data_IF_906396412852
#
_entry.id   IF_906396412852
#
_cell.length_a   1.000
_cell.length_b   1.000
_cell.length_c   1.000
_cell.angle_alpha   90.00
_cell.angle_beta   90.00
_cell.angle_gamma   90.00
#
_symmetry.space_group_name_H-M   'P 1'
#
loop_
_entity.id
_entity.type
_entity.pdbx_description
1 polymer ?
#
# COMPACT_ATOMS: atom_id res chain seq x y z
N UNK A 1 25.67 8.96 -11.66
CA UNK A 1 24.75 9.35 -12.26
C UNK A 1 23.47 9.58 -11.39
N UNK A 2 22.94 11.00 -10.72
CA UNK A 2 22.14 10.81 -9.65
C UNK A 2 21.34 10.10 -10.10
N UNK A 3 20.46 9.07 -9.55
CA UNK A 3 19.04 9.01 -9.48
C UNK A 3 18.50 9.85 -9.75
N UNK A 4 17.61 9.84 -10.88
CA UNK A 4 16.35 11.38 -10.97
C UNK A 4 15.55 10.98 -9.86
N UNK A 5 15.20 11.14 -9.52
CA UNK A 5 14.61 11.58 -8.01
C UNK A 5 12.84 11.27 -8.43
N UNK A 6 12.39 10.18 -8.62
CA UNK A 6 11.27 9.92 -9.35
C UNK A 6 10.12 9.50 -8.05
N UNK A 7 9.09 10.82 -8.47
CA UNK A 7 8.03 10.83 -6.80
C UNK A 7 7.20 9.45 -6.87
N UNK A 8 7.05 8.64 -8.41
CA UNK A 8 5.56 7.79 -8.68
C UNK A 8 6.69 6.51 -8.06
N UNK A 9 8.02 6.52 -7.92
CA UNK A 9 8.64 4.95 -8.32
C UNK A 9 9.41 4.65 -6.58
N UNK A 10 8.85 5.69 -5.63
CA UNK A 10 9.54 6.05 -4.40
C UNK A 10 8.49 6.66 -3.64
N UNK A 11 8.20 5.94 -2.01
CA UNK A 11 7.46 6.75 -1.44
C UNK A 11 7.70 8.10 -0.66
N UNK A 12 9.29 7.52 -0.17
CA UNK A 12 9.96 8.65 0.66
C UNK A 12 9.96 9.79 -0.54
N UNK A 13 10.50 9.49 -1.77
CA UNK A 13 10.44 11.21 -2.54
C UNK A 13 8.96 11.33 -2.86
N UNK A 14 7.71 10.30 -2.47
CA UNK A 14 6.84 11.25 -3.01
C UNK A 14 6.24 12.19 -1.90
N UNK A 15 6.64 11.64 -0.39
CA UNK A 15 5.94 12.48 0.60
C UNK A 15 6.97 13.91 0.15
N UNK A 16 8.35 14.05 -0.09
CA UNK A 16 9.30 15.09 -0.15
C UNK A 16 8.55 16.35 -1.35
N UNK A 17 8.08 15.38 -2.54
CA UNK A 17 7.20 16.25 -3.36
C UNK A 17 5.80 16.95 -2.85
N UNK A 18 5.62 15.71 -2.24
CA UNK A 18 3.89 16.98 -1.61
C UNK A 18 4.53 17.91 -0.50
N UNK A 19 5.60 18.00 -0.13
CA UNK A 19 5.83 19.14 0.71
C UNK A 19 6.41 20.24 -0.50
N UNK A 20 6.99 20.29 -1.32
CA UNK A 20 7.91 20.73 -2.05
C UNK A 20 6.66 21.24 -2.79
N UNK A 21 5.76 20.48 -2.79
CA UNK A 21 4.50 21.02 -4.07
C UNK A 21 3.71 22.17 -2.41
N UNK A 22 3.71 21.94 -1.68
CA UNK A 22 3.42 22.88 -0.54
C UNK A 22 1.90 22.41 0.00
N UNK A 23 1.48 20.80 -0.70
CA UNK A 23 0.55 19.57 -0.65
C UNK A 23 0.38 18.95 0.92
N UNK A 24 1.70 19.30 1.60
CA UNK A 24 1.72 18.30 2.92
C UNK A 24 1.59 19.09 4.13
N UNK A 25 1.02 18.70 5.30
CA UNK A 25 1.42 19.49 7.01
C UNK A 25 1.69 18.11 7.44
N UNK A 26 3.15 18.80 8.23
CA UNK A 26 3.73 17.76 8.77
C UNK A 26 3.28 18.00 10.45
N UNK A 27 2.59 17.29 10.81
CA UNK A 27 1.79 17.02 12.03
C UNK A 27 3.11 16.82 13.24
N UNK A 28 3.40 17.27 14.17
CA UNK A 28 4.78 17.22 15.00
C UNK A 28 4.14 16.71 16.09
N UNK A 29 2.99 17.53 16.67
CA UNK A 29 2.06 17.02 18.10
C UNK A 29 1.73 15.92 17.95
N UNK A 30 1.75 15.26 19.10
CA UNK A 30 1.59 13.91 19.15
C UNK A 30 -0.31 13.47 19.12
N UNK A 31 -0.28 12.77 18.45
CA UNK A 31 -1.96 12.22 17.65
C UNK A 31 -2.29 11.00 18.72
N UNK A 32 -3.52 10.52 18.93
CA UNK A 32 -3.86 9.27 19.49
C UNK A 32 -4.14 8.57 17.97
N UNK A 33 -3.72 7.37 17.66
CA UNK A 33 -4.23 6.42 16.45
C UNK A 33 -5.69 6.41 16.97
N UNK A 34 -6.57 5.61 18.34
CA UNK A 34 -7.60 5.82 18.76
C UNK A 34 -8.37 6.86 18.12
N UNK A 35 -8.99 7.03 17.17
CA UNK A 35 -10.29 7.76 16.19
C UNK A 35 -9.39 9.43 15.27
N UNK A 36 -8.61 9.78 16.45
CA UNK A 36 -8.19 11.07 16.09
C UNK A 36 -7.39 11.08 15.00
N UNK A 37 -6.49 10.06 14.57
CA UNK A 37 -6.01 9.81 13.27
C UNK A 37 -6.85 9.95 12.05
N UNK A 38 -7.70 9.33 12.56
CA UNK A 38 -9.22 9.08 11.25
C UNK A 38 -10.06 10.37 11.05
N UNK A 39 -10.78 11.02 11.91
CA UNK A 39 -11.36 12.00 11.96
C UNK A 39 -10.69 13.31 11.76
N UNK A 40 -9.22 13.39 11.53
CA UNK A 40 -7.99 14.53 11.14
C UNK A 40 -8.35 14.59 9.40
N UNK A 41 -8.29 13.10 9.40
CA UNK A 41 -7.87 12.36 7.71
C UNK A 41 -9.18 12.37 7.09
N UNK A 42 -9.91 12.31 7.71
CA UNK A 42 -11.62 12.58 7.09
C UNK A 42 -11.73 13.95 6.90
N UNK A 43 -11.42 14.65 7.33
CA UNK A 43 -11.86 16.59 7.83
C UNK A 43 -10.91 16.81 6.59
N UNK A 44 -9.99 16.10 6.15
CA UNK A 44 -8.94 16.58 4.88
C UNK A 44 -9.42 15.73 4.08
N UNK A 45 -10.08 15.15 4.12
CA UNK A 45 -10.86 14.78 2.76
C UNK A 45 -11.77 15.29 2.05
N UNK A 46 -12.88 15.54 3.08
CA UNK A 46 -13.64 16.81 3.19
C UNK A 46 -13.88 17.88 2.25
N UNK A 47 -12.57 18.56 3.03
CA UNK A 47 -12.49 20.10 2.74
C UNK A 47 -11.34 19.87 1.13
N UNK A 48 -10.69 18.86 0.86
CA UNK A 48 -9.34 18.49 0.06
C UNK A 48 -8.62 19.51 0.50
N UNK A 49 -7.75 19.46 1.91
CA UNK A 49 -7.13 20.07 2.70
C UNK A 49 -5.84 19.02 2.19
N UNK A 50 -4.42 19.53 2.58
CA UNK A 50 -3.61 19.32 2.83
C UNK A 50 -3.11 17.83 2.99
N UNK A 51 -2.15 16.67 2.35
CA UNK A 51 -1.81 15.47 2.90
C UNK A 51 -1.39 15.81 4.64
N UNK A 52 -1.86 15.48 5.40
CA UNK A 52 -1.56 15.01 6.64
C UNK A 52 -0.24 14.41 6.90
N UNK A 53 1.46 14.44 7.01
CA UNK A 53 1.87 13.07 7.89
C UNK A 53 2.07 13.29 8.82
N UNK A 54 1.31 12.46 10.20
CA UNK A 54 1.48 11.89 11.45
C UNK A 54 2.77 11.72 11.75
N UNK A 55 3.78 12.58 12.53
CA UNK A 55 5.19 11.89 13.19
C UNK A 55 4.97 11.34 14.16
N UNK A 56 4.32 11.66 15.21
CA UNK A 56 4.35 11.16 16.85
C UNK A 56 2.99 11.03 17.02
N UNK A 57 2.84 9.12 17.16
CA UNK A 57 1.85 8.51 17.76
C UNK A 57 1.32 8.07 18.87
N UNK A 58 0.90 8.13 19.54
CA UNK A 58 0.61 7.57 21.15
C UNK A 58 0.74 6.49 21.10
N UNK A 59 1.87 5.74 22.27
CA UNK A 59 2.17 4.34 22.23
C UNK A 59 3.28 3.87 20.90
N UNK A 60 3.80 4.69 20.31
CA UNK A 60 4.84 4.32 19.25
C UNK A 60 6.22 4.78 19.97
N UNK A 61 6.75 3.78 19.12
CA UNK A 61 8.25 3.18 19.77
C UNK A 61 9.13 4.96 19.86
N UNK A 62 10.36 4.74 20.39
CA UNK A 62 11.52 6.04 21.01
C UNK A 62 11.99 5.91 19.52
N UNK A 63 11.81 5.14 18.77
CA UNK A 63 12.88 5.13 17.68
C UNK A 63 12.02 5.88 15.88
N UNK A 64 10.52 6.16 16.71
CA UNK A 64 9.66 6.87 15.69
C UNK A 64 9.37 6.06 14.17
N UNK A 65 9.40 4.82 14.56
CA UNK A 65 9.63 3.95 13.18
C UNK A 65 7.66 3.57 12.69
N UNK A 66 7.03 4.11 13.17
CA UNK A 66 5.54 4.42 12.67
C UNK A 66 5.34 5.62 12.29
N UNK A 67 5.19 5.73 11.55
CA UNK A 67 4.47 7.08 10.84
C UNK A 67 3.33 7.11 9.66
N UNK A 68 2.47 7.93 9.73
CA UNK A 68 1.01 7.92 8.67
C UNK A 68 1.14 8.98 7.69
N UNK A 69 1.36 8.87 6.68
CA UNK A 69 0.34 9.44 5.71
C UNK A 69 -0.89 9.42 5.28
N UNK A 70 -1.28 10.76 5.81
CA UNK A 70 -3.00 10.31 5.54
C UNK A 70 -3.98 11.10 4.29
N UNK A 71 -4.70 10.65 3.45
CA UNK A 71 -4.81 11.13 2.31
C UNK A 71 -4.15 10.98 1.02
N UNK A 72 -3.49 10.00 1.03
CA UNK A 72 -2.41 10.66 0.05
C UNK A 72 -2.53 10.23 -1.66
N UNK A 73 -3.77 9.66 -1.49
CA UNK A 73 -4.10 10.14 -3.32
C UNK A 73 -5.96 10.51 -3.26
N UNK A 74 -6.09 11.73 -1.80
CA UNK A 74 -7.07 12.38 -2.08
C UNK A 74 -7.40 13.64 -3.15
N UNK A 75 -8.06 14.65 -3.25
CA UNK A 75 -7.88 15.83 -4.23
C UNK A 75 -7.55 16.82 -3.33
N UNK A 76 -7.22 17.85 -4.30
CA UNK A 76 -6.04 19.23 -3.72
C UNK A 76 -7.22 20.19 -3.60
N UNK A 77 -7.43 21.39 -2.81
CA UNK A 77 -8.19 22.27 -2.73
C UNK A 77 -8.35 23.31 -3.83
N UNK A 78 -6.67 23.20 -4.79
CA UNK A 78 -7.04 24.33 -5.69
C UNK A 78 -7.20 23.64 -6.86
N UNK A 79 -8.45 24.19 -8.01
CA UNK A 79 -8.88 23.81 -8.68
C UNK A 79 -7.86 23.27 -10.03
N UNK A 80 -6.98 24.55 -9.80
CA UNK A 80 -6.05 24.00 -11.04
C UNK A 80 -5.29 22.49 -11.24
N UNK A 81 -5.01 22.04 -9.55
CA UNK A 81 -4.13 21.26 -9.09
C UNK A 81 -4.85 20.05 -8.72
N UNK A 82 -6.21 19.81 -9.01
CA UNK A 82 -7.43 19.02 -8.32
C UNK A 82 -7.24 17.63 -7.93
N UNK A 83 -6.65 17.20 -8.97
CA UNK A 83 -6.25 15.74 -9.24
C UNK A 83 -4.65 15.94 -8.73
N UNK A 84 -3.88 16.43 -8.38
CA UNK A 84 -2.24 16.27 -8.07
C UNK A 84 -1.72 15.40 -7.49
N UNK A 85 -2.12 14.87 -6.59
CA UNK A 85 -1.67 14.03 -6.19
C UNK A 85 -2.02 12.71 -6.67
N UNK A 86 -2.87 12.67 -7.45
CA UNK A 86 -3.14 11.31 -8.49
C UNK A 86 -2.46 11.48 -9.70
N UNK A 87 -2.29 12.78 -10.38
CA UNK A 87 -0.94 13.02 -11.67
C UNK A 87 0.20 12.59 -10.64
N UNK A 88 0.75 12.90 -9.37
CA UNK A 88 1.99 12.24 -8.40
C UNK A 88 2.19 10.69 -8.71
N UNK A 89 1.14 10.21 -8.31
CA UNK A 89 1.38 8.95 -8.78
C UNK A 89 1.62 8.46 -9.96
N UNK A 90 1.36 8.62 -11.12
CA UNK A 90 1.79 8.75 -12.24
C UNK A 90 3.01 9.53 -13.15
N UNK A 91 3.80 10.10 -11.80
CA UNK A 91 4.89 10.31 -12.37
C UNK A 91 4.28 12.08 -13.84
N UNK A 92 3.40 12.71 -13.42
CA UNK A 92 2.22 13.13 -14.38
C UNK A 92 2.66 14.71 -13.68
N UNK A 93 2.63 15.84 -14.40
CA UNK A 93 2.58 17.45 -13.46
C UNK A 93 1.29 17.31 -12.84
N UNK A 94 1.46 18.24 -11.86
CA UNK A 94 0.35 18.44 -10.76
C UNK A 94 -0.83 19.18 -11.45
N UNK A 95 -0.82 19.74 -12.77
CA UNK A 95 -1.78 20.10 -13.05
C UNK A 95 -2.68 19.49 -13.87
N UNK A 96 -2.22 18.20 -14.48
CA UNK A 96 -2.87 17.35 -15.52
C UNK A 96 -4.10 17.16 -14.66
N UNK A 97 -5.07 17.04 -15.74
CA UNK A 97 -6.63 16.83 -16.11
C UNK A 97 -6.27 14.93 -15.80
N UNK A 98 -7.92 15.41 -15.11
CA UNK A 98 -8.22 13.50 -15.00
C UNK A 98 -8.24 12.62 -16.23
N UNK A 99 -8.85 13.82 -18.10
CA UNK A 99 -8.31 12.57 -18.72
C UNK A 99 -7.29 12.53 -19.06
N UNK A 100 -5.94 13.40 -18.54
CA UNK A 100 -4.71 12.72 -18.77
C UNK A 100 -4.48 11.79 -18.26
N UNK A 101 -4.75 11.80 -16.84
CA UNK A 101 -4.46 10.42 -16.31
C UNK A 101 -4.89 9.47 -16.60
N UNK A 102 -6.21 9.15 -17.02
CA UNK A 102 -6.65 8.33 -17.45
C UNK A 102 -6.22 7.94 -18.72
N UNK A 103 -6.00 8.47 -19.57
CA UNK A 103 -5.09 8.37 -21.20
C UNK A 103 -3.75 7.86 -20.49
N UNK A 104 -3.23 7.87 -19.82
CA UNK A 104 -1.92 7.55 -19.35
C UNK A 104 -1.79 5.99 -19.12
N UNK A 105 -2.96 5.91 -18.12
CA UNK A 105 -3.10 4.24 -17.63
C UNK A 105 -3.83 3.03 -18.63
N UNK A 106 -4.50 4.15 -19.61
CA UNK A 106 -5.03 3.05 -20.59
C UNK A 106 -4.10 2.48 -21.64
N UNK A 107 -3.12 4.05 -21.93
CA UNK A 107 -2.11 3.79 -22.62
C UNK A 107 -1.05 2.43 -22.52
N UNK A 108 -0.76 2.38 -20.82
CA UNK A 108 0.03 1.36 -19.86
C UNK A 108 -0.74 -0.22 -21.11
N UNK A 109 -2.01 -0.24 -20.64
CA UNK A 109 -2.41 -1.53 -21.37
C UNK A 109 -1.91 -2.23 -22.75
N UNK A 110 -1.41 -1.27 -23.83
CA UNK A 110 -0.69 -1.75 -25.60
C UNK A 110 0.75 -1.26 -24.77
N UNK A 111 1.31 -1.02 -23.84
CA UNK A 111 2.65 -0.90 -23.95
C UNK A 111 3.05 -2.13 -23.02
N UNK A 112 4.75 -2.49 -23.70
CA UNK A 112 5.03 -3.93 -23.88
C UNK A 112 5.55 -3.31 -22.17
N UNK A 113 5.37 -5.22 -21.69
CA UNK A 113 5.65 -4.76 -20.47
C UNK A 113 6.97 -4.94 -20.07
N UNK A 114 7.64 -4.28 -18.77
CA UNK A 114 9.02 -3.30 -18.20
C UNK A 114 9.05 -4.99 -17.16
N UNK A 115 9.77 -5.64 -16.98
CA UNK A 115 9.79 -7.05 -15.93
C UNK A 115 10.22 -6.42 -14.53
N UNK A 116 10.15 -6.46 -13.78
CA UNK A 116 10.91 -5.74 -12.33
C UNK A 116 12.87 -6.60 -12.32
N UNK A 117 12.77 -5.76 -11.58
CA UNK A 117 14.34 -5.56 -11.75
C UNK A 117 14.74 -6.87 -10.26
N UNK A 118 14.89 -7.94 -10.21
CA UNK A 118 15.68 -8.26 -8.59
C UNK A 118 16.95 -7.72 -8.30
N UNK A 119 16.74 -7.56 -7.49
CA UNK A 119 18.32 -6.98 -6.35
C UNK A 119 18.26 -7.30 -5.37
N UNK A 120 19.69 -7.39 -5.02
CA UNK A 120 19.90 -8.39 -3.62
C UNK A 120 19.47 -7.57 -2.12
N UNK A 121 19.17 -6.15 -2.36
CA UNK A 121 18.76 -5.72 -1.27
C UNK A 121 18.41 -4.39 -1.89
N UNK A 122 17.40 -3.23 -0.55
CA UNK A 122 16.80 -2.39 -1.04
C UNK A 122 16.56 -1.81 0.60
N UNK A 123 16.04 -0.73 0.74
CA UNK A 123 15.47 0.15 2.18
C UNK A 123 15.00 -0.64 3.19
N UNK A 124 13.90 -1.60 2.64
CA UNK A 124 12.99 -1.94 2.79
C UNK A 124 13.38 -3.21 4.00
N UNK A 125 14.94 -3.70 3.47
CA UNK A 125 15.60 -4.52 4.37
C UNK A 125 16.47 -3.38 5.39
N UNK A 126 16.23 -2.81 6.15
CA UNK A 126 17.25 -1.87 6.98
C UNK A 126 17.26 -2.28 8.05
N UNK A 127 16.02 -2.89 8.62
CA UNK A 127 15.79 -3.27 9.91
C UNK A 127 15.03 -4.46 9.69
N UNK A 128 15.63 -5.71 10.13
CA UNK A 128 14.02 -6.97 9.76
C UNK A 128 13.99 -7.50 11.28
N UNK A 129 12.62 -8.25 11.85
CA UNK A 129 12.42 -8.31 12.96
C UNK A 129 12.03 -9.64 12.78
N UNK A 130 12.35 -10.44 13.94
CA UNK A 130 12.03 -12.20 14.03
C UNK A 130 10.57 -12.44 14.84
N UNK A 131 10.15 -13.35 14.62
CA UNK A 131 8.72 -13.64 15.03
C UNK A 131 8.46 -13.30 16.59
N UNK A 132 9.40 -13.52 17.42
CA UNK A 132 9.85 -13.07 18.75
C UNK A 132 9.72 -11.63 18.68
N UNK A 133 10.02 -10.81 17.86
CA UNK A 133 10.61 -9.07 18.25
C UNK A 133 9.32 -8.37 17.74
N UNK A 134 8.38 -8.82 16.75
CA UNK A 134 7.08 -8.39 16.64
C UNK A 134 5.87 -8.00 17.39
N UNK A 135 4.86 -7.39 17.60
CA UNK A 135 3.69 -7.47 18.20
C UNK A 135 2.64 -6.57 17.27
N UNK A 136 2.05 -7.35 17.02
CA UNK A 136 0.91 -6.29 16.13
C UNK A 136 -0.34 -5.49 16.71
N UNK A 137 -0.41 -5.54 18.09
CA UNK A 137 -1.29 -4.95 19.33
C UNK A 137 -0.44 -3.79 19.67
N UNK A 138 0.87 -3.44 19.34
CA UNK A 138 1.61 -2.74 20.13
C UNK A 138 1.88 -1.44 18.97
N UNK A 139 1.80 -1.78 17.70
CA UNK A 139 1.75 -0.79 16.85
C UNK A 139 0.54 0.14 17.09
N UNK A 140 0.85 1.42 16.62
CA UNK A 140 -0.19 2.64 16.83
C UNK A 140 -1.11 2.09 15.32
N UNK A 141 -1.81 1.23 14.99
CA UNK A 141 -2.54 1.18 13.92
C UNK A 141 -3.73 1.62 14.55
N UNK A 142 -4.28 2.55 13.76
CA UNK A 142 -5.82 3.57 13.87
C UNK A 142 -6.88 2.22 13.86
N UNK A 143 -7.61 2.94 14.72
CA UNK A 143 -8.82 2.90 14.84
C UNK A 143 -9.78 3.80 14.11
N UNK A 144 -10.02 3.71 12.65
CA UNK A 144 -10.24 5.08 11.91
C UNK A 144 -11.46 5.37 11.75
N UNK A 145 -12.64 4.80 12.48
CA UNK A 145 -14.06 4.65 12.86
C UNK A 145 -14.30 4.19 14.29
N UNK A 146 -15.40 5.24 14.73
CA UNK A 146 -16.41 4.92 16.03
C UNK A 146 -16.75 3.56 16.16
N UNK A 147 -17.36 3.30 15.11
CA UNK A 147 -17.85 1.91 14.70
C UNK A 147 -17.19 0.28 14.59
N UNK A 148 -15.59 0.79 14.17
CA UNK A 148 -15.02 -0.23 13.33
C UNK A 148 -14.79 -1.59 14.59
N UNK A 149 -14.93 -2.63 14.00
CA UNK A 149 -14.82 -3.92 14.99
C UNK A 149 -13.30 -4.24 15.42
N UNK A 150 -12.34 -3.27 14.98
CA UNK A 150 -11.07 -3.20 15.59
C UNK A 150 -9.78 -1.86 14.62
N UNK A 151 -8.81 -2.32 14.95
CA UNK A 151 -7.55 -1.27 14.12
C UNK A 151 -7.70 -1.86 13.10
N UNK A 152 -7.69 -1.18 11.95
CA UNK A 152 -6.97 -1.49 10.65
C UNK A 152 -5.61 -0.76 10.43
N UNK A 153 -4.85 -1.57 10.48
CA UNK A 153 -3.45 -1.79 9.81
C UNK A 153 -3.12 -1.58 8.15
N UNK A 154 -4.06 -2.31 8.05
CA UNK A 154 -3.91 -2.00 6.35
C UNK A 154 -5.39 -1.86 5.85
N UNK A 155 -4.57 -0.57 4.92
CA UNK A 155 -5.72 0.31 4.14
C UNK A 155 -5.35 1.07 3.04
N UNK A 156 -4.10 0.99 2.79
CA UNK A 156 -3.05 1.43 2.15
C UNK A 156 -1.69 1.42 1.33
N UNK A 157 -1.79 -0.35 2.14
CA UNK A 157 -0.52 -1.32 1.45
C UNK A 157 -1.14 -2.36 0.50
N UNK A 158 0.02 -2.97 0.03
CA UNK A 158 -0.10 -4.01 -1.21
C UNK A 158 0.07 -5.70 -0.83
N UNK A 159 -1.24 -6.19 -0.68
CA UNK A 159 -0.97 -7.49 -0.31
C UNK A 159 -0.15 -8.63 -1.90
N UNK A 160 0.67 -9.32 -1.58
CA UNK A 160 1.40 -10.36 -2.83
C UNK A 160 1.42 -11.36 -2.34
N UNK A 161 0.38 -12.36 -3.73
CA UNK A 161 0.72 -13.21 -3.02
C UNK A 161 0.99 -14.03 -4.90
N UNK A 162 1.43 -15.45 -4.76
CA UNK A 162 1.28 -16.36 -5.91
C UNK A 162 1.04 -17.26 -5.94
N UNK A 163 0.46 -17.68 -7.15
CA UNK A 163 -0.34 -19.38 -6.92
C UNK A 163 0.93 -20.29 -6.82
N UNK A 164 0.41 -21.64 -6.67
CA UNK A 164 0.84 -22.87 -6.15
C UNK A 164 2.59 -23.44 -7.34
N UNK A 165 1.79 -22.71 -9.02
CA UNK A 165 2.91 -23.08 -9.86
C UNK A 165 3.84 -21.90 -10.34
N UNK A 166 3.52 -20.92 -9.18
CA UNK A 166 4.53 -20.10 -9.74
C UNK A 166 4.00 -18.79 -10.62
N UNK A 167 3.17 -19.47 -11.47
CA UNK A 167 3.28 -18.77 -13.27
C UNK A 167 2.31 -17.10 -12.87
N UNK A 168 1.50 -17.28 -11.46
CA UNK A 168 0.78 -15.93 -11.25
C UNK A 168 1.33 -15.19 -9.91
N UNK A 169 1.33 -14.26 -10.62
CA UNK A 169 1.84 -12.91 -9.32
C UNK A 169 0.52 -12.02 -9.20
N UNK A 170 -0.09 -11.91 -7.91
CA UNK A 170 -1.06 -10.80 -7.70
C UNK A 170 -0.62 -10.09 -6.73
N UNK A 171 -0.67 -8.69 -7.07
CA UNK A 171 -0.79 -7.20 -6.02
C UNK A 171 -1.99 -6.85 -6.17
N UNK A 172 -2.69 -6.64 -4.86
CA UNK A 172 -3.82 -6.16 -4.80
C UNK A 172 -4.00 -5.52 -3.19
N UNK A 173 -4.51 -4.66 -2.75
CA UNK A 173 -4.79 -3.98 -2.02
C UNK A 173 -6.33 -4.50 -1.65
N UNK A 174 -6.38 -5.37 -0.09
CA UNK A 174 -7.58 -5.51 0.54
C UNK A 174 -7.15 -4.84 2.31
N UNK A 175 -8.31 -4.68 2.65
CA UNK A 175 -8.54 -4.63 4.30
C UNK A 175 -7.87 -5.75 4.88
N UNK A 176 -7.21 -5.18 6.08
CA UNK A 176 -6.80 -6.41 7.10
C UNK A 176 -6.78 -5.17 8.49
N UNK A 177 -7.47 -6.20 9.59
CA UNK A 177 -7.94 -5.53 10.84
C UNK A 177 -6.71 -6.37 11.86
N UNK A 178 -6.16 -5.83 12.46
CA UNK A 178 -5.16 -6.39 14.14
C UNK A 178 -6.12 -6.83 14.48
N UNK A 179 -5.85 -8.70 14.60
CA UNK A 179 -6.63 -9.73 15.28
C UNK A 179 -5.96 -9.92 16.32
N UNK A 180 -4.79 -10.10 16.78
CA UNK A 180 -4.23 -10.43 17.62
C UNK A 180 -2.19 -9.93 17.87
N UNK A 181 -1.77 -10.31 18.34
CA UNK A 181 -0.46 -9.91 18.69
C UNK A 181 0.52 -10.65 16.74
N UNK A 182 0.05 -11.20 15.99
CA UNK A 182 0.70 -11.63 14.79
C UNK A 182 -0.28 -12.50 14.12
N UNK A 183 -1.81 -12.08 14.20
CA UNK A 183 -2.66 -12.38 13.00
C UNK A 183 -2.80 -11.20 12.55
N UNK A 184 -3.34 -10.90 11.42
CA UNK A 184 -4.39 -9.58 10.52
C UNK A 184 -5.66 -10.66 10.22
N UNK A 185 -7.06 -10.07 10.74
CA UNK A 185 -7.69 -10.46 10.10
C UNK A 185 -8.27 -9.79 8.30
N UNK A 186 -8.34 -10.38 7.06
CA UNK A 186 -8.92 -9.51 6.09
C UNK A 186 -9.63 -10.23 5.24
N UNK A 187 -10.31 -9.55 4.77
CA UNK A 187 -11.27 -9.91 3.39
C UNK A 187 -10.38 -10.51 2.20
N UNK A 188 -10.76 -11.84 1.99
CA UNK A 188 -10.29 -12.87 0.74
C UNK A 188 -11.85 -13.16 -0.20
N UNK A 189 -12.09 -12.32 -0.41
CA UNK A 189 -13.82 -12.41 -0.80
C UNK A 189 -13.81 -12.54 -3.02
N UNK A 190 -14.40 -12.95 -3.38
CA UNK A 190 -14.98 -13.44 -4.79
C UNK A 190 -15.42 -12.54 -5.29
N UNK A 191 -15.08 -11.35 -6.60
CA UNK A 191 -14.37 -12.65 -7.53
C UNK A 191 -13.13 -12.18 -7.36
N UNK A 192 -12.18 -11.52 -6.79
CA UNK A 192 -10.80 -10.81 -6.47
C UNK A 192 -9.76 -11.83 -6.61
N UNK A 193 -8.74 -11.63 -7.70
CA UNK A 193 -7.50 -12.65 -7.56
C UNK A 193 -6.61 -12.84 -6.26
N UNK A 194 -6.74 -11.95 -5.46
CA UNK A 194 -6.41 -12.57 -4.09
C UNK A 194 -7.56 -13.83 -3.49
N UNK A 195 -8.58 -13.94 -3.49
CA UNK A 195 -9.51 -14.87 -3.41
C UNK A 195 -9.41 -15.99 -4.69
N UNK A 196 -8.79 -15.59 -6.05
CA UNK A 196 -8.85 -16.94 -6.52
C UNK A 196 -7.39 -17.85 -6.51
N UNK A 197 -6.37 -16.99 -6.43
CA UNK A 197 -5.40 -17.52 -5.84
C UNK A 197 -5.27 -18.66 -4.16
N UNK A 198 -5.92 -17.95 -3.45
CA UNK A 198 -6.21 -18.64 -2.33
C UNK A 198 -6.94 -19.60 -2.31
N UNK A 199 -7.95 -19.99 -3.19
CA UNK A 199 -8.73 -21.27 -3.80
C UNK A 199 -7.88 -22.37 -4.14
N UNK A 200 -6.59 -21.50 -5.15
CA UNK A 200 -5.53 -22.70 -5.85
C UNK A 200 -4.82 -23.36 -4.56
N UNK A 201 -4.38 -22.39 -3.67
CA UNK A 201 -3.66 -22.90 -2.43
C UNK A 201 -4.46 -23.82 -1.31
N UNK A 202 -5.48 -23.72 -1.21
CA UNK A 202 -6.97 -24.71 -0.84
C UNK A 202 -6.75 -26.00 -1.70
N UNK A 203 -6.55 -26.24 -2.77
CA UNK A 203 -6.90 -27.19 -3.64
C UNK A 203 -5.98 -27.79 -2.82
N UNK A 204 -3.92 -27.59 -2.89
CA UNK A 204 -2.76 -28.29 -2.77
C UNK A 204 -3.12 -28.24 -1.30
N UNK A 205 -4.07 -27.74 -0.47
CA UNK A 205 -3.98 -28.17 1.09
C UNK A 205 -3.10 -27.96 1.71
N UNK A 206 -2.72 -26.34 1.45
CA UNK A 206 -1.29 -25.58 2.29
C UNK A 206 -1.60 -24.26 2.46
N UNK A 207 -1.26 -23.37 3.54
CA UNK A 207 -1.76 -22.34 3.58
C UNK A 207 -1.04 -21.32 2.29
N UNK A 208 -1.51 -20.27 1.92
CA UNK A 208 -1.20 -19.39 0.65
C UNK A 208 0.31 -18.17 1.46
N UNK A 209 1.19 -18.73 1.23
CA UNK A 209 2.45 -17.71 1.57
C UNK A 209 1.84 -15.90 0.57
N UNK A 210 1.93 -15.20 1.72
CA UNK A 210 1.99 -13.98 1.46
C UNK A 210 2.93 -12.73 1.81
N UNK A 211 3.07 -11.50 1.40
CA UNK A 211 4.03 -10.37 1.59
C UNK A 211 2.44 -9.29 1.85
N UNK A 212 3.07 -8.35 2.74
CA UNK A 212 1.48 -7.36 2.72
C UNK A 212 3.08 -5.64 2.89
N UNK A 213 3.33 -5.13 1.61
CA UNK A 213 4.12 -4.09 1.83
C UNK A 213 3.75 -2.74 1.95
N UNK A 214 3.53 -2.07 2.70
CA UNK A 214 3.23 -0.80 2.86
C UNK A 214 4.61 0.19 2.65
N UNK A 215 3.59 1.70 2.18
CA UNK A 215 4.34 2.58 1.64
C UNK A 215 5.78 2.39 0.28
N UNK A 216 4.60 1.28 -0.31
CA UNK A 216 4.85 1.56 -1.97
C UNK A 216 5.17 2.43 -2.56
N UNK A 217 5.75 2.42 -3.79
CA UNK A 217 5.67 3.04 -4.59
C UNK A 217 4.44 3.67 -4.94
N UNK A 218 4.51 4.92 -5.21
CA UNK A 218 2.85 5.32 -5.55
C UNK A 218 2.16 5.17 -7.08
N UNK A 219 3.08 4.59 -7.87
CA UNK A 219 2.70 3.81 -9.18
C UNK A 219 2.45 2.40 -8.89
N UNK A 220 3.12 2.08 -8.29
CA UNK A 220 2.56 0.41 -7.85
C UNK A 220 1.29 0.18 -7.03
N UNK A 221 1.01 1.39 -6.06
CA UNK A 221 -0.06 1.16 -5.25
C UNK A 221 -1.55 1.22 -5.96
N UNK A 222 -0.95 2.27 -7.05
CA UNK A 222 -2.72 2.95 -7.82
C UNK A 222 -2.80 1.79 -8.60
N UNK A 223 -1.28 0.95 -9.22
CA UNK A 223 -1.72 -0.52 -10.12
C UNK A 223 -2.36 -1.67 -9.56
N UNK A 224 -1.64 -1.54 -8.31
CA UNK A 224 -2.72 -2.73 -7.50
C UNK A 224 -4.06 -2.11 -7.40
N UNK A 225 -4.38 -1.15 -7.80
CA UNK A 225 -6.15 -1.07 -8.07
C UNK A 225 -6.73 -1.38 -9.14
N UNK A 226 -6.18 -1.31 -10.11
CA UNK A 226 -6.46 -1.60 -11.70
C UNK A 226 -7.08 -2.71 -11.65
N UNK A 227 -8.31 -3.05 -12.43
CA UNK A 227 -8.55 -4.25 -12.98
C UNK A 227 -7.27 -5.05 -14.05
N UNK A 228 -6.91 -5.96 -13.79
CA UNK A 228 -6.07 -6.21 -15.25
C UNK A 228 -6.88 -7.92 -15.26
N UNK A 229 -6.46 -8.26 -16.54
CA UNK A 229 -7.14 -9.47 -16.85
C UNK A 229 -6.29 -10.29 -15.96
N UNK A 230 -7.07 -11.82 -15.69
CA UNK A 230 -6.48 -13.40 -14.77
C UNK A 230 -5.41 -13.49 -15.60
N UNK A 231 -4.32 -14.00 -14.72
CA UNK A 231 -2.98 -14.25 -15.08
C UNK A 231 -1.89 -13.30 -15.56
N UNK A 232 -2.18 -12.33 -15.44
CA UNK A 232 -1.15 -11.21 -15.73
C UNK A 232 -0.96 -10.73 -14.06
N UNK A 233 0.49 -10.26 -14.37
CA UNK A 233 1.08 -10.23 -13.42
C UNK A 233 1.04 -8.32 -12.98
N UNK A 234 0.73 -7.58 -12.06
CA UNK A 234 0.84 -5.69 -11.75
C UNK A 234 1.89 -5.80 -12.00
N UNK A 235 3.20 -6.63 -11.42
CA UNK A 235 4.75 -6.38 -11.11
C UNK A 235 5.49 -5.69 -12.35
N UNK A 236 4.55 -6.59 -13.67
CA UNK A 236 4.82 -6.41 -14.99
C UNK A 236 4.14 -5.11 -16.08
N UNK A 237 3.42 -4.76 -15.40
CA UNK A 237 2.46 -3.60 -15.90
C UNK A 237 3.11 -2.31 -15.08
N UNK A 238 3.52 -2.16 -14.04
CA UNK A 238 4.13 -0.95 -13.31
C UNK A 238 5.08 -1.02 -14.07
N UNK A 239 6.12 -1.78 -14.98
CA UNK A 239 6.83 -0.89 -15.73
C UNK A 239 6.61 -0.42 -16.65
N UNK A 240 5.57 -0.90 -17.60
CA UNK A 240 4.39 -0.28 -18.48
C UNK A 240 3.87 1.29 -18.12
N UNK A 241 3.45 0.96 -16.96
CA UNK A 241 3.03 2.62 -16.39
C UNK A 241 4.01 3.54 -16.56
N UNK A 242 5.05 3.27 -16.19
CA UNK A 242 5.84 4.42 -15.60
C UNK A 242 7.25 4.02 -16.24
N UNK A 243 7.44 2.97 -17.42
CA UNK A 243 8.46 3.40 -18.34
C UNK A 243 9.66 3.03 -17.95
N UNK A 244 9.52 2.38 -16.23
CA UNK A 244 11.03 2.17 -15.61
C UNK A 244 10.71 0.67 -15.21
N UNK A 245 11.68 -0.06 -15.22
CA UNK A 245 11.88 -1.21 -14.01
C UNK A 245 11.67 -1.05 -12.82
N UNK A 246 10.83 -1.83 -12.04
CA UNK A 246 10.34 -1.47 -10.42
C UNK A 246 11.80 -2.71 -9.97
N UNK A 247 12.40 -1.91 -9.24
CA UNK A 247 14.03 -2.88 -8.26
C UNK A 247 12.46 -3.39 -7.51
N UNK A 248 13.12 -5.21 -7.04
CA UNK A 248 12.49 -5.78 -6.06
C UNK A 248 13.63 -6.81 -5.15
N UNK A 249 13.21 -7.12 -3.93
CA UNK A 249 13.83 -8.26 -3.48
C UNK A 249 12.96 -9.22 -2.59
N UNK A 250 13.82 -9.88 -2.20
CA UNK A 250 13.24 -11.40 -2.45
C UNK A 250 12.76 -11.26 -0.58
N UNK A 251 11.34 -11.85 -0.40
CA UNK A 251 10.58 -11.97 1.11
C UNK A 251 12.45 -12.57 2.29
N UNK A 252 11.82 -12.55 3.69
CA UNK A 252 13.04 -13.20 4.15
C UNK A 252 12.35 -14.44 4.24
N UNK A 253 11.64 -14.75 4.38
CA UNK A 253 10.44 -16.25 5.10
C UNK A 253 10.05 -16.99 4.22
N UNK A 254 9.62 -16.39 2.73
CA UNK A 254 8.90 -16.53 1.68
C UNK A 254 9.59 -16.98 0.04
N UNK A 255 9.36 -17.22 -0.61
CA UNK A 255 10.19 -17.12 -2.05
C UNK A 255 9.12 -16.05 -2.94
N UNK A 256 8.37 -14.93 -2.11
CA UNK A 256 7.54 -13.67 -3.25
C UNK A 256 8.62 -12.76 -3.11
N UNK A 257 8.45 -11.59 -3.86
CA UNK A 257 9.14 -10.63 -4.18
C UNK A 257 8.45 -9.21 -3.83
N UNK A 258 8.55 -8.27 -3.20
CA UNK A 258 8.52 -6.91 -2.89
C UNK A 258 9.18 -5.75 -3.27
N UNK A 259 8.42 -4.67 -3.48
CA UNK A 259 9.10 -3.45 -3.78
C UNK A 259 10.52 -3.16 -2.92
N UNK A 260 11.66 -2.93 -3.39
CA UNK A 260 12.86 -2.93 -2.38
C UNK A 260 12.56 -1.41 -1.97
N UNK A 261 11.95 -0.38 -2.43
CA UNK A 261 12.02 0.60 -1.27
C UNK A 261 10.51 0.83 -0.55
N UNK A 262 9.77 -0.58 -0.04
CA UNK A 262 8.45 -0.59 0.84
C UNK A 262 9.05 -0.02 2.18
N UNK A 263 8.14 0.46 2.90
CA UNK A 263 8.99 1.52 4.23
C UNK A 263 8.64 0.45 5.08
N UNK A 264 7.40 -0.70 4.94
CA UNK A 264 7.48 -1.51 5.70
C UNK A 264 7.11 -2.87 5.11
N UNK A 265 7.61 -4.31 5.34
CA UNK A 265 6.99 -5.34 4.83
C UNK A 265 6.44 -6.46 5.93
N UNK A 266 5.25 -7.22 5.87
CA UNK A 266 5.21 -8.02 6.67
C UNK A 266 4.76 -9.32 5.83
N UNK A 267 5.37 -10.19 6.69
CA UNK A 267 5.87 -11.94 5.65
C UNK A 267 4.89 -12.97 6.57
N UNK A 268 4.08 -13.82 5.86
CA UNK A 268 3.77 -14.63 6.76
C UNK A 268 2.67 -15.62 5.42
N UNK A 269 1.85 -16.60 6.35
CA UNK A 269 0.68 -17.25 5.79
C UNK A 269 -0.47 -17.09 5.64
N UNK A 270 -1.63 -17.13 4.55
CA UNK A 270 -2.82 -16.93 4.75
C UNK A 270 -3.44 -18.25 5.36
N UNK A 271 -4.29 -18.37 6.06
CA UNK A 271 -4.82 -19.82 6.59
C UNK A 271 -5.85 -20.46 5.59
N UNK A 272 -5.83 -21.48 4.96
CA UNK A 272 -6.93 -21.82 4.05
C UNK A 272 -8.03 -22.51 4.54
N UNK A 273 -8.09 -22.86 6.21
CA UNK A 273 -9.05 -23.37 7.18
C UNK A 273 -10.02 -22.13 7.97
N UNK A 274 -8.81 -21.21 8.87
CA UNK A 274 -9.00 -20.43 9.89
C UNK A 274 -9.76 -19.41 9.55
N UNK A 275 -10.92 -19.02 9.89
CA UNK A 275 -11.86 -17.71 10.29
C UNK A 275 -11.70 -17.21 11.19
N UNK A 276 -11.75 -15.72 11.42
CA UNK A 276 -11.93 -14.95 12.43
C UNK A 276 -12.96 -13.78 12.42
N UNK A 277 -13.89 -13.19 12.82
CA UNK A 277 -14.73 -12.42 12.77
C UNK A 277 -13.70 -11.24 12.45
N UNK A 278 -14.33 -10.11 10.94
CA UNK A 278 -13.36 -8.87 10.71
C UNK A 278 -14.67 -8.15 10.54
N UNK A 279 -14.21 -6.54 10.81
CA UNK A 279 -15.00 -5.62 10.54
C UNK A 279 -16.29 -5.67 11.77
N UNK A 280 -17.56 -4.98 11.59
CA UNK A 280 -17.62 -3.57 10.33
C UNK A 280 -16.53 -2.94 10.40
N UNK A 281 -16.67 -1.98 9.33
CA UNK A 281 -15.50 -1.00 8.72
C UNK A 281 -16.48 -0.10 8.05
N UNK A 282 -15.60 1.22 8.63
CA UNK A 282 -16.29 2.16 7.18
C UNK A 282 -16.21 2.14 5.71
N UNK A 283 -17.02 1.72 5.10
CA UNK A 283 -16.97 1.38 3.08
C UNK A 283 -16.97 2.42 2.70
N UNK A 284 -16.05 1.94 1.15
CA UNK A 284 -16.66 3.39 0.23
C UNK A 284 -17.61 4.10 0.04
N UNK A 285 -18.73 3.60 0.27
CA UNK A 285 -20.43 3.71 -0.07
C UNK A 285 -20.36 5.42 1.44
N UNK A 286 -19.54 5.30 1.86
CA UNK A 286 -20.07 6.57 3.14
C UNK A 286 -21.04 5.75 4.14
#
# INVERSE_FOLDING_TARGET
>A
MASKCLPHMDFRNYVEALEADGDLVSITEECDPHLEVGAIIRKVVENNDKAPLFNKLQGQDENGLWRILGAPNSLRSDPKQRYGRLARHLGLPTDSSMKAILDKMIAAKTTPPIPPTVVETGPCKEHILTPDQFDLTKLPAPLLHQSDGGKYVQTYGMFIVRSPDGKWANWSIARAMVYDRNHLAGLVIKPQHLYQIHEMWKKEGRDMPYALAFGVPPAVIMASSMPLPDGLSEAEYIGSLVGSSLDVVKCETNGLYVPANSEIVFEGTCSITERVPEGPFGEMHG
#
